data_IF_950948367879
#
_entry.id   IF_950948367879
#
_cell.length_a   1.000
_cell.length_b   1.000
_cell.length_c   1.000
_cell.angle_alpha   90.00
_cell.angle_beta   90.00
_cell.angle_gamma   90.00
#
_symmetry.space_group_name_H-M   'P 1'
#
loop_
_entity.id
_entity.type
_entity.pdbx_description
1 polymer ?
#
# COMPACT_ATOMS: atom_id res chain seq x y z
N UNK A 1 -10.13 17.00 -7.61
CA UNK A 1 -8.29 16.75 -6.94
C UNK A 1 -9.23 15.60 -5.66
N UNK A 2 -8.22 14.74 -6.10
CA UNK A 2 -8.59 13.57 -5.08
C UNK A 2 -7.91 14.32 -3.50
N UNK A 3 -8.46 13.80 -3.07
CA UNK A 3 -7.78 14.16 -1.32
C UNK A 3 -6.50 13.88 -1.09
N UNK A 4 -5.72 14.75 -0.70
CA UNK A 4 -4.45 14.30 -0.08
C UNK A 4 -4.84 13.46 0.65
N UNK A 5 -3.67 12.13 0.74
CA UNK A 5 -3.11 11.00 1.45
C UNK A 5 -4.25 9.93 1.14
N UNK A 6 -5.01 10.11 -0.23
CA UNK A 6 -5.78 8.81 -1.04
C UNK A 6 -5.31 7.49 -1.59
N UNK A 7 -3.75 7.92 -1.07
CA UNK A 7 -2.74 6.40 -2.13
C UNK A 7 -2.80 5.61 -1.16
N UNK A 8 -2.95 4.04 -1.97
CA UNK A 8 -3.36 2.97 -1.13
C UNK A 8 -2.34 1.91 -1.83
N UNK A 9 -1.54 2.02 -2.94
CA UNK A 9 -0.99 1.25 -3.47
C UNK A 9 0.76 1.99 -3.84
N UNK A 10 2.06 1.35 -3.45
CA UNK A 10 3.11 1.72 -3.57
C UNK A 10 3.44 1.63 -5.26
N UNK A 11 4.02 2.98 -5.50
CA UNK A 11 4.86 3.01 -7.38
C UNK A 11 6.12 2.25 -7.06
N UNK A 12 6.53 1.33 -7.55
CA UNK A 12 8.28 0.63 -8.25
C UNK A 12 8.51 1.81 -8.15
N UNK A 13 8.77 2.31 -9.52
CA UNK A 13 9.40 3.50 -9.23
C UNK A 13 9.02 4.28 -10.14
N UNK A 14 9.92 5.63 -10.05
CA UNK A 14 9.12 7.08 -10.18
C UNK A 14 9.53 7.44 -11.48
N UNK A 15 10.94 6.72 -11.87
CA UNK A 15 11.87 7.19 -12.90
C UNK A 15 11.94 6.15 -13.67
N UNK A 16 12.05 5.81 -14.97
CA UNK A 16 12.24 5.21 -15.85
C UNK A 16 13.53 4.19 -15.53
N UNK A 17 13.51 2.61 -15.77
CA UNK A 17 14.53 1.79 -15.60
C UNK A 17 15.45 1.51 -17.26
N UNK A 18 16.34 1.68 -16.94
CA UNK A 18 17.28 1.32 -18.00
C UNK A 18 18.08 0.04 -17.59
N UNK A 19 18.06 -0.69 -18.52
CA UNK A 19 19.79 -1.61 -17.88
C UNK A 19 20.77 -1.75 -19.31
N UNK A 20 21.58 -1.88 -18.71
CA UNK A 20 22.96 -1.52 -19.41
C UNK A 20 23.69 -2.72 -19.46
N UNK A 21 24.42 -3.08 -20.70
CA UNK A 21 25.27 -4.14 -20.77
C UNK A 21 26.84 -3.64 -20.13
N UNK A 22 26.80 -3.40 -19.22
CA UNK A 22 27.85 -3.38 -18.00
C UNK A 22 27.84 -4.13 -16.66
N UNK A 23 28.58 -4.81 -16.25
CA UNK A 23 28.79 -5.46 -14.82
C UNK A 23 27.85 -4.28 -13.38
N UNK A 24 27.32 -5.15 -12.96
CA UNK A 24 26.58 -4.06 -11.75
C UNK A 24 28.14 -3.62 -10.56
N UNK A 25 28.44 -3.03 -10.06
CA UNK A 25 29.40 -2.46 -9.29
C UNK A 25 28.57 -3.22 -7.41
N UNK A 26 27.02 -3.07 -7.15
CA UNK A 26 26.58 -3.91 -6.24
C UNK A 26 26.21 -4.88 -6.17
N UNK A 27 26.63 -6.03 -6.84
CA UNK A 27 26.48 -7.82 -7.28
C UNK A 27 27.36 -8.52 -8.09
N UNK A 28 28.15 -8.63 -7.18
CA UNK A 28 29.31 -9.88 -7.69
C UNK A 28 28.48 -11.06 -8.77
N UNK A 29 29.21 -10.83 -10.32
CA UNK A 29 28.87 -11.72 -10.75
C UNK A 29 27.60 -11.32 -11.58
N UNK A 30 27.37 -10.08 -11.45
CA UNK A 30 26.27 -9.50 -12.33
C UNK A 30 26.71 -8.62 -13.89
N UNK A 31 26.38 -9.25 -14.72
CA UNK A 31 27.07 -9.14 -16.52
C UNK A 31 26.12 -7.82 -16.73
N UNK A 32 25.27 -7.11 -16.09
CA UNK A 32 24.45 -5.82 -16.25
C UNK A 32 24.32 -5.55 -15.69
N UNK A 33 23.61 -3.71 -15.37
CA UNK A 33 23.49 -3.08 -14.34
C UNK A 33 21.85 -2.11 -14.89
N UNK A 34 21.12 -2.27 -13.51
CA UNK A 34 19.89 -1.33 -14.09
C UNK A 34 19.88 -0.04 -13.20
N UNK A 35 19.91 0.48 -14.35
CA UNK A 35 19.81 2.28 -13.39
C UNK A 35 18.23 2.98 -13.56
N UNK A 36 18.14 4.07 -12.56
CA UNK A 36 16.86 4.44 -12.79
C UNK A 36 17.47 6.15 -13.58
N UNK A 37 16.89 6.11 -15.00
CA UNK A 37 16.76 7.13 -15.59
C UNK A 37 16.57 8.60 -14.68
N UNK A 38 17.05 9.75 -15.82
CA UNK A 38 16.16 11.47 -15.09
C UNK A 38 14.98 11.37 -15.90
N UNK A 39 14.56 10.51 -16.63
CA UNK A 39 12.91 10.29 -17.02
C UNK A 39 11.90 9.72 -16.53
N UNK A 40 11.04 10.63 -16.34
CA UNK A 40 9.71 10.39 -15.25
C UNK A 40 8.72 8.93 -15.96
N UNK A 41 8.62 8.15 -15.28
CA UNK A 41 8.08 7.01 -15.72
C UNK A 41 6.04 7.24 -16.15
N UNK A 42 5.66 6.73 -16.95
CA UNK A 42 4.29 6.98 -17.47
C UNK A 42 3.52 6.87 -16.26
N UNK A 43 3.50 5.61 -15.35
CA UNK A 43 2.93 5.51 -14.03
C UNK A 43 2.67 6.60 -13.24
N UNK A 44 4.54 7.37 -13.07
CA UNK A 44 4.66 8.66 -12.39
C UNK A 44 3.50 10.22 -12.53
N UNK A 45 3.43 10.21 -14.32
CA UNK A 45 3.00 11.48 -14.22
C UNK A 45 1.70 11.43 -14.63
N UNK A 46 0.84 9.80 -14.27
CA UNK A 46 -0.37 9.53 -14.78
C UNK A 46 -1.07 9.68 -12.97
N UNK A 47 -0.09 9.52 -11.92
CA UNK A 47 -0.43 9.53 -10.91
C UNK A 47 0.23 11.18 -10.54
N UNK A 48 0.07 11.88 -11.21
CA UNK A 48 0.73 13.48 -10.53
C UNK A 48 1.54 13.71 -9.82
N UNK A 49 2.35 13.12 -10.53
CA UNK A 49 4.19 13.43 -9.10
C UNK A 49 4.43 14.58 -9.13
N UNK A 50 3.97 15.56 -10.42
CA UNK A 50 4.80 16.98 -9.71
C UNK A 50 3.87 17.87 -9.23
N UNK A 51 2.70 17.06 -8.09
CA UNK A 51 1.60 18.13 -7.37
C UNK A 51 1.78 17.37 -5.89
N UNK A 52 2.82 15.80 -6.33
CA UNK A 52 2.61 15.26 -4.99
C UNK A 52 3.89 15.95 -3.88
N UNK A 53 3.23 15.60 -2.58
CA UNK A 53 4.23 16.10 -1.49
C UNK A 53 5.33 15.20 -1.30
N UNK A 54 6.61 15.77 -0.79
CA UNK A 54 7.37 15.06 -0.77
C UNK A 54 7.15 14.59 1.02
N UNK A 55 7.05 13.41 1.53
CA UNK A 55 6.91 13.06 3.07
C UNK A 55 7.96 12.15 3.45
N UNK A 56 8.85 12.44 4.57
CA UNK A 56 9.06 11.29 5.04
C UNK A 56 8.86 10.37 5.12
N UNK A 57 9.95 9.03 4.92
CA UNK A 57 9.09 7.67 4.75
C UNK A 57 9.46 6.84 6.42
N UNK A 58 7.87 6.90 6.72
CA UNK A 58 8.35 6.16 8.17
C UNK A 58 8.48 5.01 7.92
N UNK A 59 8.76 3.80 9.09
CA UNK A 59 8.46 2.59 9.11
C UNK A 59 7.55 2.27 10.07
N UNK A 60 6.32 1.83 9.14
CA UNK A 60 5.32 1.27 9.94
C UNK A 60 4.19 0.23 9.48
N UNK A 61 3.05 0.12 9.44
CA UNK A 61 2.73 -0.21 9.11
C UNK A 61 1.61 0.21 8.49
N UNK A 62 1.13 0.11 7.02
CA UNK A 62 -0.06 1.19 6.29
C UNK A 62 -1.30 0.43 6.85
N UNK A 63 -1.91 1.73 7.18
CA UNK A 63 -3.92 1.39 7.51
C UNK A 63 -4.52 2.28 6.11
N UNK A 64 -6.06 2.54 7.07
CA UNK A 64 -6.97 3.00 5.98
C UNK A 64 -7.86 3.27 6.96
N UNK A 65 -8.54 4.29 6.62
CA UNK A 65 -9.94 5.20 7.15
C UNK A 65 -11.31 4.96 6.72
N UNK A 66 -11.96 4.25 6.55
CA UNK A 66 -13.53 4.25 6.02
C UNK A 66 -14.48 3.73 6.69
N UNK A 67 -15.87 3.51 5.66
CA UNK A 67 -17.18 3.21 6.33
C UNK A 67 -16.87 1.81 6.62
N UNK A 68 -17.61 1.06 7.74
CA UNK A 68 -17.83 -0.16 7.96
C UNK A 68 -18.88 -0.30 9.10
N UNK A 69 -20.01 -1.22 8.46
CA UNK A 69 -21.63 -0.92 9.19
C UNK A 69 -21.89 0.15 9.62
N UNK A 70 -21.74 1.07 8.81
CA UNK A 70 -22.23 2.71 8.49
C UNK A 70 -21.46 3.99 9.87
N UNK A 71 -20.57 2.89 10.08
CA UNK A 71 -19.70 3.80 10.56
C UNK A 71 -17.82 4.60 10.78
N UNK A 72 -17.35 4.91 10.07
CA UNK A 72 -15.99 5.03 10.13
C UNK A 72 -15.35 4.01 10.82
N UNK A 73 -14.25 3.27 10.97
CA UNK A 73 -13.42 2.63 10.80
C UNK A 73 -12.09 2.93 10.33
N UNK A 74 -11.05 1.83 11.19
CA UNK A 74 -9.51 1.99 11.03
C UNK A 74 -9.71 0.21 10.27
N UNK A 75 -8.85 0.05 9.21
CA UNK A 75 -8.74 -0.78 8.45
C UNK A 75 -7.24 -0.80 8.39
N UNK A 76 -6.77 -2.27 8.26
CA UNK A 76 -5.60 -2.89 8.73
C UNK A 76 -5.21 -3.21 7.58
N UNK A 77 -3.74 -3.41 6.21
CA UNK A 77 -3.39 -3.71 5.27
C UNK A 77 -3.71 -5.33 5.14
N UNK A 78 -4.49 -5.74 4.39
CA UNK A 78 -4.24 -7.17 4.40
C UNK A 78 -3.94 -7.78 2.69
N UNK A 79 -3.07 -8.02 2.16
CA UNK A 79 -2.70 -8.29 0.87
C UNK A 79 -3.61 -9.55 0.52
N UNK A 80 -4.47 -9.41 -0.51
CA UNK A 80 -4.78 -11.31 -1.04
C UNK A 80 -4.02 -11.80 -1.84
N UNK A 81 -3.26 -12.64 -1.21
CA UNK A 81 -1.91 -13.41 -1.83
C UNK A 81 -1.93 -14.95 -2.42
N UNK A 82 -1.38 -15.54 -3.33
CA UNK A 82 -1.25 -16.42 -4.20
C UNK A 82 -1.46 -17.78 -3.22
N UNK A 83 -2.23 -18.38 -3.33
CA UNK A 83 -1.50 -20.14 -2.87
C UNK A 83 -0.34 -20.77 -3.31
N UNK A 84 0.16 -21.57 -2.72
CA UNK A 84 1.51 -22.40 -2.60
C UNK A 84 1.84 -22.33 -4.21
N UNK A 85 0.39 -23.00 -5.11
CA UNK A 85 0.93 -23.95 -6.06
C UNK A 85 0.80 -22.66 -7.06
N UNK A 86 0.14 -21.64 -6.73
CA UNK A 86 0.09 -20.19 -8.09
C UNK A 86 1.25 -19.59 -7.60
N UNK A 87 1.75 -19.45 -6.76
CA UNK A 87 3.26 -18.82 -6.30
C UNK A 87 4.18 -19.49 -7.18
N UNK A 88 4.07 -20.60 -6.93
CA UNK A 88 5.05 -21.26 -7.36
C UNK A 88 5.34 -21.42 -9.20
N UNK A 89 3.95 -21.53 -9.65
CA UNK A 89 3.48 -20.96 -11.43
C UNK A 89 4.00 -19.71 -11.55
N UNK A 90 3.87 -18.72 -10.86
CA UNK A 90 4.28 -17.40 -11.35
C UNK A 90 5.55 -16.98 -11.30
N UNK A 91 6.22 -17.84 -9.98
CA UNK A 91 7.86 -17.78 -10.18
C UNK A 91 8.60 -18.17 -10.94
N UNK A 92 8.09 -19.64 -11.88
CA UNK A 92 8.52 -20.19 -12.66
C UNK A 92 8.53 -19.61 -13.86
N UNK A 93 7.79 -18.67 -13.97
CA UNK A 93 6.98 -17.73 -15.44
C UNK A 93 8.27 -16.71 -15.59
N UNK A 94 7.99 -15.70 -13.96
CA UNK A 94 9.21 -14.95 -13.62
C UNK A 94 10.71 -15.37 -14.47
N UNK A 95 11.17 -16.68 -13.98
CA UNK A 95 12.20 -16.94 -14.14
C UNK A 95 12.65 -17.56 -16.07
N UNK A 96 11.29 -17.75 -16.28
CA UNK A 96 11.67 -18.42 -17.64
C UNK A 96 12.40 -16.84 -18.54
N UNK A 97 13.26 -17.54 -19.38
CA UNK A 97 13.63 -16.59 -20.65
C UNK A 97 13.04 -16.09 -21.63
N UNK A 98 12.27 -17.06 -21.70
CA UNK A 98 11.03 -17.43 -22.91
C UNK A 98 9.44 -16.88 -22.59
N UNK A 99 9.28 -15.96 -22.35
CA UNK A 99 8.05 -15.88 -22.74
C UNK A 99 7.21 -14.32 -23.47
N UNK A 100 6.78 -14.40 -24.65
CA UNK A 100 6.28 -13.56 -25.01
C UNK A 100 4.38 -13.16 -24.75
N UNK A 101 4.22 -14.31 -23.89
CA UNK A 101 3.10 -14.65 -23.49
C UNK A 101 3.13 -13.72 -21.93
N UNK A 102 1.36 -12.93 -21.68
CA UNK A 102 1.04 -12.83 -20.42
C UNK A 102 0.80 -14.16 -19.30
N UNK A 103 1.20 -14.10 -18.85
CA UNK A 103 0.94 -14.81 -17.53
C UNK A 103 -0.65 -14.42 -16.73
N UNK A 104 -1.42 -16.19 -16.71
CA UNK A 104 -3.09 -15.53 -16.79
C UNK A 104 -3.51 -16.12 -14.95
N UNK A 105 -3.64 -15.23 -14.41
CA UNK A 105 -4.17 -15.32 -13.05
C UNK A 105 -5.82 -15.83 -13.35
N UNK A 106 -6.25 -17.23 -12.32
CA UNK A 106 -7.26 -17.52 -12.07
C UNK A 106 -7.42 -17.28 -11.00
N UNK A 107 -8.29 -15.96 -11.13
CA UNK A 107 -8.52 -15.02 -9.42
C UNK A 107 -9.33 -15.86 -8.30
N UNK A 108 -10.24 -16.70 -8.51
CA UNK A 108 -11.14 -18.00 -8.13
C UNK A 108 -10.03 -18.90 -7.13
N UNK A 109 -9.06 -19.60 -8.45
CA UNK A 109 -8.43 -20.60 -7.37
C UNK A 109 -7.45 -20.22 -7.14
N UNK A 110 -6.57 -19.61 -8.20
CA UNK A 110 -5.05 -19.04 -7.84
C UNK A 110 -4.73 -18.41 -6.18
N UNK A 111 -5.72 -17.90 -5.17
CA UNK A 111 -5.55 -16.73 -4.58
C UNK A 111 -6.07 -17.41 -2.64
N UNK A 112 -5.18 -17.35 -1.76
CA UNK A 112 -5.78 -17.86 -0.38
C UNK A 112 -7.48 -16.77 -0.77
N UNK A 113 -7.96 -17.28 0.71
CA UNK A 113 -9.59 -17.26 0.92
C UNK A 113 -9.23 -15.68 1.99
N UNK A 114 -10.11 -14.65 1.62
CA UNK A 114 -9.57 -13.69 2.64
C UNK A 114 -11.26 -13.55 3.08
N UNK A 115 -11.33 -12.85 4.33
CA UNK A 115 -12.55 -12.49 5.11
C UNK A 115 -13.70 -11.81 3.95
N UNK A 116 -15.02 -11.73 4.19
CA UNK A 116 -16.01 -11.42 3.78
C UNK A 116 -16.21 -9.68 3.51
N UNK A 117 -15.51 -9.43 4.88
CA UNK A 117 -15.35 -7.85 5.22
C UNK A 117 -14.20 -6.98 4.70
N UNK A 118 -13.69 -8.06 3.71
CA UNK A 118 -12.09 -7.59 2.77
C UNK A 118 -12.44 -6.71 1.58
N UNK A 119 -11.90 -5.83 1.42
CA UNK A 119 -12.22 -4.69 0.25
C UNK A 119 -10.64 -4.42 -0.63
N UNK A 120 -11.18 -4.72 -1.69
CA UNK A 120 -9.70 -4.17 -2.63
C UNK A 120 -9.30 -2.68 -2.35
N UNK A 121 -8.43 -2.63 -2.16
CA UNK A 121 -7.76 -1.30 -2.42
C UNK A 121 -8.17 -0.52 -3.51
N UNK A 122 -8.55 0.79 -3.66
CA UNK A 122 -8.91 1.66 -4.77
C UNK A 122 -7.53 1.13 -5.42
N UNK A 123 -8.42 1.99 -7.26
CA UNK A 123 -7.95 1.92 -7.86
C UNK A 123 -6.65 0.76 -8.61
N UNK A 124 -7.38 -0.03 -8.12
CA UNK A 124 -6.94 -1.58 -8.55
C UNK A 124 -7.35 -2.37 -10.15
N UNK A 125 -6.42 -2.37 -10.89
CA UNK A 125 -7.11 -2.92 -12.17
C UNK A 125 -8.02 -3.90 -11.99
N UNK A 126 -8.96 -3.77 -12.64
CA UNK A 126 -10.39 -4.76 -13.10
C UNK A 126 -10.43 -5.42 -14.24
N UNK A 127 -10.21 -6.45 -14.20
CA UNK A 127 -10.51 -7.51 -15.42
C UNK A 127 -12.12 -8.58 -15.04
N UNK A 128 -13.04 -7.77 -15.58
CA UNK A 128 -14.64 -8.57 -15.80
C UNK A 128 -14.70 -8.10 -14.36
N UNK A 129 -14.54 -6.90 -13.85
CA UNK A 129 -15.07 -6.45 -12.55
C UNK A 129 -14.07 -7.15 -11.14
N UNK A 130 -13.47 -8.29 -11.90
CA UNK A 130 -12.76 -8.69 -10.63
C UNK A 130 -11.22 -7.88 -10.17
N UNK A 131 -10.75 -7.75 -9.25
CA UNK A 131 -9.31 -7.49 -8.92
C UNK A 131 -8.74 -8.13 -9.19
N UNK A 132 -7.61 -7.63 -10.79
CA UNK A 132 -6.46 -8.64 -11.07
C UNK A 132 -5.30 -8.05 -9.74
N UNK A 133 -4.15 -9.14 -9.71
CA UNK A 133 -2.93 -8.98 -8.96
C UNK A 133 -2.02 -8.07 -9.89
N UNK A 134 -1.29 -7.48 -8.27
CA UNK A 134 0.09 -6.48 -8.84
C UNK A 134 1.02 -7.58 -9.95
N UNK A 135 2.28 -6.78 -10.15
CA UNK A 135 3.50 -7.42 -10.70
C UNK A 135 4.21 -8.30 -9.47
N UNK A 136 3.96 -8.56 -8.13
CA UNK A 136 4.05 -8.87 -7.23
C UNK A 136 3.22 -10.01 -7.46
N UNK A 137 2.38 -10.57 -8.33
CA UNK A 137 1.11 -11.65 -7.96
C UNK A 137 -0.06 -10.99 -6.61
N UNK A 138 0.38 -10.10 -6.09
CA UNK A 138 -0.75 -9.67 -4.97
C UNK A 138 -1.82 -8.71 -5.21
N UNK A 139 -3.23 -8.91 -4.57
CA UNK A 139 -4.22 -8.16 -4.74
C UNK A 139 -3.90 -7.25 -3.03
N UNK A 140 -3.80 -5.96 -3.33
CA UNK A 140 -3.78 -5.16 -2.47
C UNK A 140 -5.43 -4.77 -1.74
N UNK A 141 -5.07 -4.91 -0.53
CA UNK A 141 -6.64 -4.47 0.28
C UNK A 141 -6.84 -4.64 1.87
N UNK A 142 -7.76 -4.17 2.41
CA UNK A 142 -8.22 -4.16 3.67
C UNK A 142 -9.01 -4.81 4.18
N UNK A 143 -8.51 -4.97 5.72
CA UNK A 143 -9.83 -5.28 6.61
C UNK A 143 -10.01 -4.53 7.70
N UNK A 144 -11.34 -4.33 8.49
CA UNK A 144 -11.81 -3.60 9.25
C UNK A 144 -11.08 -3.77 10.75
N UNK A 145 -10.37 -3.06 12.00
CA UNK A 145 -9.51 -3.37 12.83
C UNK A 145 -10.74 -3.12 13.75
N UNK A 146 -11.35 -4.69 14.17
CA UNK A 146 -12.44 -4.92 15.48
C UNK A 146 -11.55 -4.50 16.34
N UNK A 147 -12.83 -4.28 17.86
CA UNK A 147 -12.28 -3.96 18.99
C UNK A 147 -11.43 -5.61 19.78
N UNK A 148 -10.34 -5.11 19.88
CA UNK A 148 -9.79 -6.34 20.53
C UNK A 148 -9.34 -7.76 19.56
N UNK A 149 -8.91 -7.17 18.48
CA UNK A 149 -8.26 -8.21 17.62
C UNK A 149 -6.94 -8.02 17.68
N UNK A 150 -6.34 -9.31 18.11
CA UNK A 150 -5.46 -9.92 18.70
C UNK A 150 -4.53 -9.86 17.69
N UNK A 151 -4.77 -9.75 16.34
CA UNK A 151 -3.81 -9.49 14.74
C UNK A 151 -3.48 -8.01 14.94
N UNK A 152 -4.68 -7.49 15.35
CA UNK A 152 -4.33 -5.66 14.78
C UNK A 152 -4.56 -5.11 16.51
N UNK A 153 -3.81 -5.71 17.26
CA UNK A 153 -4.01 -5.21 18.65
C UNK A 153 -3.43 -3.81 18.86
N UNK A 154 -1.83 -3.46 18.36
CA UNK A 154 -1.39 -2.18 17.80
C UNK A 154 -2.47 -1.18 16.55
N UNK A 155 -3.49 -2.11 15.79
CA UNK A 155 -3.94 -0.64 15.18
C UNK A 155 -5.03 -0.54 16.06
N UNK A 156 -6.30 -1.72 17.24
CA UNK A 156 -6.74 -1.14 17.89
C UNK A 156 -6.48 -0.09 18.80
N UNK A 157 -5.21 0.17 19.13
CA UNK A 157 -4.90 0.60 20.65
C UNK A 157 -4.66 2.16 20.30
N UNK A 158 -4.71 2.64 18.77
CA UNK A 158 -4.63 4.10 18.56
C UNK A 158 -6.35 4.58 18.25
N UNK A 159 -6.96 3.64 18.57
CA UNK A 159 -8.76 4.25 17.91
C UNK A 159 -9.12 4.15 19.02
N UNK A 160 -10.15 4.91 19.24
CA UNK A 160 -11.39 4.91 20.28
C UNK A 160 -12.58 4.52 19.67
N UNK A 161 -13.40 3.25 19.09
CA UNK A 161 -14.45 3.74 18.30
C UNK A 161 -15.97 4.03 19.23
N UNK A 162 -15.41 4.18 20.29
CA UNK A 162 -16.85 4.75 21.23
C UNK A 162 -16.50 6.38 21.40
N UNK A 163 -14.97 7.09 21.06
CA UNK A 163 -15.53 8.50 20.89
C UNK A 163 -15.13 9.04 19.25
N UNK A 164 -15.26 7.92 18.51
CA UNK A 164 -15.24 8.00 17.29
C UNK A 164 -13.52 8.99 16.93
N UNK A 165 -12.76 8.37 17.64
CA UNK A 165 -11.67 8.95 17.66
C UNK A 165 -10.47 8.00 17.43
N UNK A 166 -9.12 8.90 16.61
CA UNK A 166 -7.83 8.16 16.27
C UNK A 166 -6.86 8.96 16.96
N UNK A 167 -5.88 8.25 17.49
CA UNK A 167 -4.42 8.99 17.97
C UNK A 167 -3.27 9.14 16.62
N UNK A 168 -2.80 10.46 16.30
CA UNK A 168 -2.65 10.61 14.91
C UNK A 168 -1.21 11.91 15.82
N UNK A 169 -0.21 11.27 14.98
CA UNK A 169 1.17 12.34 15.51
C UNK A 169 0.76 13.48 13.63
N UNK A 170 1.21 14.30 13.97
CA UNK A 170 1.45 15.27 13.32
C UNK A 170 2.44 16.80 13.67
N UNK A 171 2.87 17.78 12.37
CA UNK A 171 3.48 18.87 12.66
C UNK A 171 2.48 19.40 13.90
N UNK A 172 3.56 20.13 14.78
CA UNK A 172 2.92 21.45 15.61
C UNK A 172 2.87 22.29 14.91
N UNK A 173 1.48 23.17 14.68
CA UNK A 173 1.05 24.24 13.83
C UNK A 173 2.21 25.56 13.93
N UNK A 174 2.59 26.26 14.95
CA UNK A 174 3.54 27.10 15.21
C UNK A 174 4.97 26.67 15.28
N UNK A 175 5.35 24.98 15.34
CA UNK A 175 6.71 25.08 15.57
C UNK A 175 6.99 23.82 14.64
N UNK A 176 6.88 23.74 13.16
CA UNK A 176 7.01 22.70 12.44
C UNK A 176 8.38 21.51 12.51
N UNK A 177 9.27 22.22 13.42
CA UNK A 177 10.49 21.04 13.97
C UNK A 177 9.82 20.39 15.31
N UNK A 178 8.58 20.11 15.64
CA UNK A 178 7.91 19.53 16.80
C UNK A 178 6.59 18.68 16.08
N UNK A 179 6.89 17.61 16.59
CA UNK A 179 5.99 16.95 16.48
C UNK A 179 4.72 16.76 17.72
N UNK A 180 3.53 16.86 17.66
CA UNK A 180 2.42 15.86 18.86
C UNK A 180 1.96 15.31 18.28
N UNK A 181 1.29 14.46 19.33
CA UNK A 181 0.23 13.22 19.10
C UNK A 181 -1.34 13.79 19.77
N UNK A 182 -1.93 13.84 18.52
CA UNK A 182 -2.97 14.43 18.62
C UNK A 182 -4.53 13.46 18.79
N UNK A 183 -5.81 13.76 19.26
CA UNK A 183 -6.95 13.29 18.83
C UNK A 183 -7.67 13.97 17.83
N UNK A 184 -7.80 12.96 16.90
CA UNK A 184 -8.83 13.55 15.37
C UNK A 184 -10.04 12.58 15.23
N UNK A 185 -10.70 13.26 14.96
CA UNK A 185 -12.58 12.13 14.29
C UNK A 185 -11.87 11.09 13.84
N UNK A 186 -12.49 10.13 13.63
CA UNK A 186 -12.40 9.28 12.42
C UNK A 186 -12.96 10.02 11.34
N UNK A 187 -14.02 10.95 11.38
CA UNK A 187 -15.31 11.54 9.78
C UNK A 187 -14.02 12.39 9.57
N UNK A 188 -12.81 13.04 10.27
CA UNK A 188 -12.11 13.70 9.29
C UNK A 188 -10.81 13.11 8.45
N UNK A 189 -10.69 11.74 9.22
CA UNK A 189 -10.02 11.08 8.45
C UNK A 189 -10.29 10.02 7.30
N UNK A 190 -11.23 10.23 7.45
CA UNK A 190 -12.26 9.53 5.93
C UNK A 190 -11.57 9.11 4.90
N UNK A 191 -11.64 8.37 4.05
CA UNK A 191 -10.84 8.26 2.36
C UNK A 191 -9.32 8.25 3.02
N UNK A 192 -8.53 8.30 3.79
CA UNK A 192 -7.48 8.34 3.93
C UNK A 192 -6.66 7.36 4.10
N UNK A 193 -5.32 6.73 3.53
CA UNK A 193 -4.62 5.98 4.30
C UNK A 193 -3.03 6.80 5.31
N UNK A 194 -2.87 5.94 6.40
CA UNK A 194 -2.23 6.64 7.40
C UNK A 194 -1.24 5.51 7.52
N UNK A 195 -0.31 6.16 8.29
CA UNK A 195 0.81 5.09 8.96
C UNK A 195 0.48 4.76 10.14
N UNK A 196 1.02 3.37 10.22
CA UNK A 196 1.10 2.71 12.20
C UNK A 196 2.59 2.89 12.63
N UNK A 197 3.15 3.60 13.30
CA UNK A 197 4.42 3.73 13.59
C UNK A 197 4.68 4.12 15.02
N UNK A 198 5.60 3.53 15.47
CA UNK A 198 6.15 3.47 17.26
C UNK A 198 5.24 3.33 18.47
N UNK A 199 4.74 3.07 18.63
CA UNK A 199 4.10 2.57 20.37
C UNK A 199 3.07 3.54 20.07
N UNK A 200 2.06 2.70 18.92
CA UNK A 200 0.72 3.36 19.38
C UNK A 200 0.04 4.92 18.55
N UNK A 201 0.60 5.50 17.81
CA UNK A 201 0.46 6.56 17.06
C UNK A 201 0.11 6.39 15.60
N UNK A 202 -0.71 7.10 14.84
CA UNK A 202 -0.72 7.09 13.69
C UNK A 202 -0.05 8.14 12.83
N UNK A 203 0.61 8.26 11.72
CA UNK A 203 1.17 9.45 10.87
C UNK A 203 -0.14 9.78 9.36
N UNK A 204 -0.30 10.52 9.60
CA UNK A 204 -0.98 11.52 8.19
C UNK A 204 -0.31 12.17 6.94
N UNK A 205 -0.11 10.98 6.00
CA UNK A 205 0.40 11.63 5.10
C UNK A 205 0.44 12.82 4.67
N UNK A 206 0.87 13.90 5.01
CA UNK A 206 -0.03 15.18 4.59
C UNK A 206 0.64 15.51 2.55
#
# INVERSE_FOLDING_TARGET
>A
MNRLGSVQRKMPCVFVTEVKAEPSAKREHQPFKVLATETLSEKALDADVYNAVATEKVDGTCCYVTNYKGQPYLWARLDRKPNKQADKRFKKFLHSKENAKEFHWNTEEDFKPVPECWIPAKEIEKQNGKPVPDENGHIPGWVPVEKNSKQYCWHSSVVSYEFGIALVLRHHPDDPGVLEISAVPLSELLEQTLELIGTNSMETHM
#
